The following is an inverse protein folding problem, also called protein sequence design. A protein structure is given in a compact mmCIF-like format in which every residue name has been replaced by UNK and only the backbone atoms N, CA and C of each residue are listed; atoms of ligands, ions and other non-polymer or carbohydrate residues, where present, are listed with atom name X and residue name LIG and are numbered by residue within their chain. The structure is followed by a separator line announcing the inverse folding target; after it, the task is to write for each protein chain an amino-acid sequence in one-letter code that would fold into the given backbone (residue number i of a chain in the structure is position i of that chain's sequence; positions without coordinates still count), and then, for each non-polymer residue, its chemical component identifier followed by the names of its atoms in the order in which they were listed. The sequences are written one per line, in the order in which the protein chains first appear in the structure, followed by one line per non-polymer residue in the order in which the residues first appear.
data_IF_432931642169
#
_entry.id   IF_432931642169
#
_cell.length_a   1.000
_cell.length_b   1.000
_cell.length_c   1.000
_cell.angle_alpha   90.00
_cell.angle_beta   90.00
_cell.angle_gamma   90.00
#
_symmetry.space_group_name_H-M   'P 1'
#
loop_
_entity.id
_entity.type
_entity.pdbx_description
1 polymer ?
#
# COMPACT_ATOMS: atom_id res chain seq x y z
N UNK A 1 4.50 25.91 -3.42
CA UNK A 1 3.71 24.50 -2.26
C UNK A 1 2.94 23.60 -3.63
N UNK A 2 2.96 22.44 -3.58
CA UNK A 2 1.87 21.60 -4.37
C UNK A 2 0.31 21.66 -3.62
N UNK A 3 -0.41 21.98 -4.20
CA UNK A 3 -1.55 22.50 -3.88
C UNK A 3 -2.24 20.52 -3.27
N UNK A 4 -3.32 20.70 -2.65
CA UNK A 4 -4.17 19.14 -2.34
C UNK A 4 -4.15 18.40 -3.60
N UNK A 5 -4.94 19.16 -4.41
CA UNK A 5 -5.47 19.15 -5.82
C UNK A 5 -4.36 18.42 -6.81
N UNK A 6 -3.37 18.78 -7.51
CA UNK A 6 -1.81 18.35 -7.44
C UNK A 6 -1.38 17.01 -6.92
N UNK A 7 -1.34 17.09 -5.71
CA UNK A 7 -0.69 15.58 -5.11
C UNK A 7 -2.11 14.45 -5.45
N UNK A 8 -2.94 14.90 -5.22
CA UNK A 8 -4.12 13.76 -5.52
C UNK A 8 -3.46 12.36 -6.91
N UNK A 9 -3.37 13.08 -7.78
CA UNK A 9 -2.98 12.22 -8.63
C UNK A 9 -1.70 10.35 -8.35
N UNK A 10 -0.63 11.65 -7.65
CA UNK A 10 0.36 10.78 -7.15
C UNK A 10 0.24 10.01 -5.67
N UNK A 11 -1.01 10.10 -4.84
CA UNK A 11 -1.12 9.59 -4.20
C UNK A 11 -2.01 8.20 -4.37
N UNK A 12 -2.98 8.31 -5.72
CA UNK A 12 -3.68 7.53 -6.14
C UNK A 12 -2.50 6.36 -7.27
N UNK A 13 -1.18 6.88 -7.47
CA UNK A 13 -0.44 5.94 -8.20
C UNK A 13 0.51 4.91 -7.86
N UNK A 14 0.97 5.88 -6.12
CA UNK A 14 1.56 5.40 -4.80
C UNK A 14 0.55 3.98 -4.67
N UNK A 15 -1.09 4.25 -4.41
CA UNK A 15 -1.72 3.18 -3.73
C UNK A 15 -1.96 2.33 -4.35
N UNK A 16 -2.08 2.15 -5.75
CA UNK A 16 -1.70 1.30 -6.75
C UNK A 16 -0.40 0.29 -6.84
N UNK A 17 0.56 1.18 -6.78
CA UNK A 17 1.91 0.68 -6.75
C UNK A 17 2.03 -0.69 -5.44
N UNK A 18 1.39 0.41 -4.25
CA UNK A 18 1.10 -0.34 -2.73
C UNK A 18 0.41 -1.58 -2.79
N UNK A 19 -0.81 -1.80 -3.75
CA UNK A 19 -1.68 -2.77 -3.84
C UNK A 19 -1.03 -3.83 -5.02
N UNK A 20 -0.26 -3.44 -5.96
CA UNK A 20 0.10 -4.58 -6.41
C UNK A 20 1.57 -5.07 -5.81
N UNK A 21 1.88 -4.59 -4.98
CA UNK A 21 3.61 -5.11 -4.41
C UNK A 21 2.85 -6.24 -2.84
N UNK A 22 2.09 -5.94 -2.55
CA UNK A 22 1.46 -6.50 -2.04
C UNK A 22 0.79 -7.81 -2.33
N UNK A 23 -0.08 -7.30 -3.49
CA UNK A 23 -0.17 -9.14 -4.45
C UNK A 23 0.84 -9.85 -4.59
N UNK A 24 1.96 -9.43 -4.96
CA UNK A 24 3.10 -9.96 -5.69
C UNK A 24 3.62 -10.99 -4.53
N UNK A 25 3.41 -10.25 -3.25
CA UNK A 25 4.35 -10.96 -1.86
C UNK A 25 3.12 -11.89 -1.66
N UNK A 26 2.31 -11.51 -1.20
CA UNK A 26 0.99 -12.78 -0.86
C UNK A 26 1.33 -13.92 -2.24
N UNK A 27 1.42 -13.91 -3.29
CA UNK A 27 1.63 -15.07 -3.94
C UNK A 27 3.33 -15.73 -4.05
N UNK A 28 4.19 -14.73 -3.56
CA UNK A 28 5.41 -15.30 -3.00
C UNK A 28 5.45 -15.88 -1.71
N UNK A 29 4.57 -15.26 -1.26
CA UNK A 29 4.11 -15.87 0.31
C UNK A 29 3.48 -17.58 0.03
N UNK A 30 2.65 -17.86 -0.86
CA UNK A 30 2.20 -18.98 -1.23
C UNK A 30 2.93 -20.13 -1.67
N UNK A 31 3.97 -19.73 -2.33
CA UNK A 31 4.84 -20.78 -2.94
C UNK A 31 6.17 -20.92 -2.13
N UNK A 32 6.40 -20.65 -1.08
CA UNK A 32 7.73 -20.33 -0.39
C UNK A 32 7.71 -21.62 0.63
N UNK A 33 8.28 -22.58 0.54
CA UNK A 33 8.66 -23.70 1.23
C UNK A 33 8.97 -23.48 2.62
N UNK A 34 9.84 -22.81 2.83
CA UNK A 34 10.59 -22.29 4.65
C UNK A 34 9.90 -21.63 5.24
N UNK A 35 9.66 -21.87 6.27
CA UNK A 35 8.34 -21.73 7.58
C UNK A 35 9.11 -19.91 7.42
N UNK A 36 10.40 -19.98 7.89
CA UNK A 36 11.16 -18.37 8.30
C UNK A 36 10.76 -18.11 7.09
N UNK A 37 11.25 -18.25 6.06
CA UNK A 37 10.98 -16.92 5.17
C UNK A 37 9.41 -17.00 4.50
N UNK A 38 8.55 -17.15 4.81
CA UNK A 38 7.05 -16.92 4.90
C UNK A 38 6.34 -16.58 6.05
N UNK A 39 7.55 -16.51 7.29
CA UNK A 39 7.03 -15.39 8.01
C UNK A 39 7.51 -14.15 7.79
N UNK A 40 8.86 -14.10 7.58
CA UNK A 40 9.15 -12.76 6.82
C UNK A 40 8.56 -12.12 6.24
N UNK A 41 8.15 -12.65 5.00
CA UNK A 41 7.05 -12.40 3.97
C UNK A 41 5.46 -11.85 4.94
N UNK A 42 5.20 -12.49 5.53
CA UNK A 42 3.89 -12.49 6.24
C UNK A 42 4.26 -10.85 7.36
N UNK A 43 5.28 -10.83 7.73
CA UNK A 43 5.46 -9.26 8.78
C UNK A 43 5.83 -8.13 7.46
N UNK A 44 6.20 -8.80 6.52
CA UNK A 44 6.41 -7.70 5.49
C UNK A 44 4.77 -6.98 4.69
N UNK A 45 4.08 -8.36 4.71
CA UNK A 45 2.58 -7.64 4.14
C UNK A 45 2.05 -7.65 5.47
N UNK A 46 2.21 -7.16 6.37
CA UNK A 46 1.20 -6.31 7.22
C UNK A 46 1.78 -5.09 7.66
N UNK A 47 3.40 -5.05 7.28
CA UNK A 47 3.58 -3.69 7.09
C UNK A 47 3.37 -2.87 6.02
N UNK A 48 2.96 -3.32 4.76
CA UNK A 48 2.09 -2.88 3.67
C UNK A 48 1.02 -2.53 3.60
N UNK A 49 0.11 -3.67 4.24
CA UNK A 49 -1.28 -3.69 4.68
C UNK A 49 -1.62 -2.00 5.80
N UNK A 50 -0.70 -1.78 6.08
CA UNK A 50 -0.69 -0.65 7.51
C UNK A 50 -0.08 0.48 6.68
N UNK A 51 0.69 0.62 5.82
CA UNK A 51 0.53 2.13 5.02
C UNK A 51 -0.83 1.88 3.84
N UNK A 52 -0.99 0.94 3.09
CA UNK A 52 -2.07 1.56 2.48
C UNK A 52 -3.46 1.44 2.71
N UNK A 53 -3.48 1.42 4.17
CA UNK A 53 -4.50 1.70 5.13
C UNK A 53 -4.48 3.40 5.87
N UNK A 54 -3.42 3.72 5.77
CA UNK A 54 -2.79 4.94 6.45
C UNK A 54 -2.85 5.88 4.96
N UNK A 55 -2.42 5.79 3.85
CA UNK A 55 -2.45 6.24 2.40
C UNK A 55 -3.73 6.42 1.90
N UNK A 56 -4.92 5.30 2.33
CA UNK A 56 -6.13 5.04 1.41
C UNK A 56 -6.95 6.41 2.15
N UNK A 57 -6.79 6.61 3.54
CA UNK A 57 -7.00 7.30 4.56
C UNK A 57 -6.97 8.70 4.43
N UNK A 58 -5.56 9.27 4.13
CA UNK A 58 -5.10 10.40 3.99
C UNK A 58 -5.38 10.93 2.08
N UNK A 59 -6.03 9.75 1.73
CA UNK A 59 -6.45 10.28 0.37
C UNK A 59 -7.68 10.27 0.24
N UNK A 60 -8.60 9.93 0.91
CA UNK A 60 -9.75 10.16 1.31
C UNK A 60 -10.16 11.60 1.78
N UNK A 61 -9.18 11.56 3.13
CA UNK A 61 -9.28 13.20 3.30
C UNK A 61 -8.93 14.17 2.53
N UNK A 62 -8.01 13.78 1.70
CA UNK A 62 -7.42 14.98 0.38
C UNK A 62 -8.84 15.05 -0.60
N UNK A 63 -9.26 14.33 -0.89
CA UNK A 63 -10.48 14.03 -1.70
C UNK A 63 -11.77 15.01 -1.20
N UNK A 64 -12.02 14.65 0.25
CA UNK A 64 -13.14 15.67 1.36
C UNK A 64 -12.99 17.02 0.74
N UNK A 65 -11.74 17.50 1.43
CA UNK A 65 -11.14 18.91 1.52
C UNK A 65 -11.07 19.52 -0.35
N UNK A 66 -11.05 18.63 -1.36
CA UNK A 66 -10.66 19.23 -2.68
C UNK A 66 -12.55 19.50 -3.19
N UNK A 67 -13.19 19.07 -2.15
CA UNK A 67 -14.92 19.52 -2.51
C UNK A 67 -14.91 20.56 -2.04
#
# INVERSE_FOLDING_TARGET
MQTVREMIPEYKRNLDRLRQRRLDLLREREFEPSFEKRYKLTERIVRINKIIASSAAALHDMLEYDK
#
